data_IF_279049686620
#
_entry.id   IF_279049686620
#
_cell.length_a   1.000
_cell.length_b   1.000
_cell.length_c   1.000
_cell.angle_alpha   90.00
_cell.angle_beta   90.00
_cell.angle_gamma   90.00
#
_symmetry.space_group_name_H-M   'P 1'
#
loop_
_entity.id
_entity.type
_entity.pdbx_description
1 polymer ?
#
# COMPACT_ATOMS: atom_id res chain seq x y z
N UNK A 1 27.82 -12.64 -5.25
CA UNK A 1 26.63 -12.13 -5.58
C UNK A 1 26.86 -11.30 -7.09
N UNK A 2 25.76 -10.79 -7.60
CA UNK A 2 25.95 -9.98 -8.75
C UNK A 2 26.33 -8.32 -8.95
N UNK A 3 25.31 -8.53 -7.99
CA UNK A 3 25.13 -7.25 -7.10
C UNK A 3 25.20 -6.84 -5.50
N UNK A 4 25.98 -6.25 -4.87
CA UNK A 4 25.73 -6.21 -3.49
C UNK A 4 25.92 -4.55 -2.60
N UNK A 5 24.88 -4.28 -1.89
CA UNK A 5 24.11 -3.61 -1.56
C UNK A 5 25.35 -3.22 -0.50
N UNK A 6 25.85 -4.35 0.28
CA UNK A 6 26.75 -4.17 1.60
C UNK A 6 28.21 -3.70 1.40
N UNK A 7 28.44 -3.47 -0.05
CA UNK A 7 29.52 -2.71 -0.58
C UNK A 7 29.87 -1.44 -0.31
N UNK A 8 28.35 -1.08 -0.76
CA UNK A 8 28.01 0.73 -0.64
C UNK A 8 27.59 0.92 1.07
N UNK A 9 27.76 0.17 2.02
CA UNK A 9 27.76 0.15 3.31
C UNK A 9 25.80 0.16 3.66
N UNK A 10 25.32 -0.29 2.48
CA UNK A 10 23.44 -0.45 2.78
C UNK A 10 23.19 -1.49 3.60
N UNK A 11 23.15 -1.83 4.64
CA UNK A 11 22.23 -3.12 5.60
C UNK A 11 21.28 -3.39 5.87
N UNK A 12 20.34 -3.76 5.02
CA UNK A 12 18.45 -4.03 5.17
C UNK A 12 18.50 -4.60 6.48
N UNK A 13 17.11 -3.27 7.04
CA UNK A 13 16.91 -3.43 8.17
C UNK A 13 15.27 -3.89 8.56
N UNK A 14 15.00 -4.99 8.78
CA UNK A 14 13.41 -4.95 8.99
C UNK A 14 12.76 -4.09 9.67
N UNK A 15 13.72 -3.45 10.87
CA UNK A 15 13.14 -2.35 11.88
C UNK A 15 12.79 -1.11 10.95
N UNK A 16 11.58 -0.23 10.79
CA UNK A 16 11.92 1.20 10.71
C UNK A 16 12.76 2.03 11.65
N UNK A 17 12.63 2.09 12.65
CA UNK A 17 13.39 2.38 13.68
C UNK A 17 14.85 2.47 13.82
N UNK A 18 15.40 1.33 13.07
CA UNK A 18 16.65 1.05 12.98
C UNK A 18 16.78 1.50 11.61
N UNK A 19 16.43 2.08 10.75
CA UNK A 19 16.18 2.11 9.19
C UNK A 19 16.73 4.16 9.18
N UNK A 20 17.22 4.43 8.50
CA UNK A 20 17.45 6.28 8.44
C UNK A 20 16.83 6.02 6.54
N UNK A 21 17.53 5.21 5.86
CA UNK A 21 16.40 5.15 4.06
C UNK A 21 15.58 4.28 3.89
N UNK A 22 13.86 4.75 3.91
CA UNK A 22 13.26 4.35 3.29
C UNK A 22 13.65 3.66 1.39
N UNK A 23 13.30 2.63 0.98
CA UNK A 23 13.11 2.53 -0.26
C UNK A 23 11.69 2.63 -0.58
N UNK A 24 11.18 3.13 -1.56
CA UNK A 24 9.38 3.09 -1.76
C UNK A 24 9.58 1.72 -2.83
N UNK A 25 9.49 0.75 -2.96
CA UNK A 25 9.57 -0.44 -4.15
C UNK A 25 8.47 -1.23 -4.39
N UNK A 26 7.58 -0.45 -5.41
CA UNK A 26 6.39 -0.80 -5.78
C UNK A 26 5.16 -0.28 -5.51
N UNK A 27 4.10 -0.52 -6.12
CA UNK A 27 2.77 0.14 -5.82
C UNK A 27 2.49 0.38 -4.68
N UNK A 28 1.67 1.78 -4.43
CA UNK A 28 1.35 2.03 -2.85
C UNK A 28 -0.34 1.81 -3.02
N UNK A 29 -1.25 0.98 -2.64
CA UNK A 29 -2.86 1.58 -2.66
C UNK A 29 -3.59 2.40 -1.53
N UNK A 30 -4.24 2.55 -1.25
CA UNK A 30 -5.32 3.14 -0.67
C UNK A 30 -5.03 2.58 0.98
N UNK A 31 -4.90 1.20 1.09
CA UNK A 31 -4.80 0.41 2.37
C UNK A 31 -3.84 0.56 2.82
N UNK A 32 -2.38 0.62 2.00
CA UNK A 32 -1.17 0.60 2.32
C UNK A 32 -0.81 2.43 2.78
N UNK A 33 -0.91 2.97 1.93
CA UNK A 33 -1.02 4.46 2.04
C UNK A 33 -1.28 5.16 3.77
N UNK A 34 -1.64 4.27 4.76
CA UNK A 34 -2.04 5.10 6.15
C UNK A 34 -0.54 3.94 6.70
N UNK A 35 -0.60 2.89 6.07
CA UNK A 35 0.72 2.34 6.77
C UNK A 35 2.25 3.07 6.70
N UNK A 36 2.29 3.15 4.94
CA UNK A 36 3.63 4.11 4.92
C UNK A 36 3.65 5.18 5.61
N UNK A 37 2.72 5.89 5.54
CA UNK A 37 3.05 7.54 6.42
C UNK A 37 3.96 6.97 8.05
N UNK A 38 2.83 5.68 8.71
CA UNK A 38 3.09 5.42 9.74
C UNK A 38 4.19 5.14 10.03
N UNK A 39 5.01 4.70 8.96
CA UNK A 39 6.27 3.76 9.34
C UNK A 39 7.37 4.80 8.80
N UNK A 40 7.23 6.29 8.01
CA UNK A 40 8.14 6.95 7.63
C UNK A 40 8.07 7.54 9.02
N UNK A 41 6.78 7.84 10.29
CA UNK A 41 6.86 9.07 11.26
C UNK A 41 7.18 8.18 12.41
N UNK A 42 8.07 6.58 12.07
CA UNK A 42 8.45 6.08 13.37
C UNK A 42 9.99 6.02 13.43
N UNK A 43 10.50 6.06 11.89
CA UNK A 43 11.79 6.49 11.68
C UNK A 43 12.91 7.66 12.34
N UNK A 44 13.69 7.28 12.63
CA UNK A 44 14.59 8.68 13.73
C UNK A 44 14.84 9.60 12.24
N UNK A 45 15.06 10.79 12.94
CA UNK A 45 15.79 12.09 12.03
C UNK A 45 17.48 11.74 12.07
N UNK A 46 18.50 11.75 11.08
CA UNK A 46 17.76 12.03 9.73
C UNK A 46 17.55 11.06 8.68
N UNK A 47 16.20 10.64 8.05
CA UNK A 47 15.38 10.02 7.48
C UNK A 47 15.37 10.36 5.91
N UNK A 48 15.61 9.45 4.68
CA UNK A 48 15.66 10.11 3.51
C UNK A 48 14.85 8.83 2.49
N UNK A 49 14.34 9.31 1.85
CA UNK A 49 13.15 8.29 1.25
C UNK A 49 13.60 8.62 -0.81
N UNK A 50 13.77 7.31 -0.93
CA UNK A 50 13.83 7.04 -2.35
C UNK A 50 12.38 6.58 -3.20
N UNK A 51 12.23 7.37 -3.85
CA UNK A 51 11.11 6.93 -4.88
C UNK A 51 11.26 5.92 -5.64
N UNK A 52 11.10 4.51 -5.58
CA UNK A 52 11.27 3.35 -7.15
C UNK A 52 10.54 2.67 -7.71
N UNK A 53 10.60 3.35 -9.20
CA UNK A 53 10.09 2.80 -10.39
C UNK A 53 8.96 3.75 -10.40
N UNK A 54 8.31 3.83 -12.08
CA UNK A 54 7.07 4.51 -12.47
C UNK A 54 5.80 4.53 -11.29
N UNK A 55 5.14 3.44 -10.13
CA UNK A 55 4.53 3.24 -9.65
C UNK A 55 4.07 4.30 -8.52
N UNK A 56 5.55 4.53 -8.27
CA UNK A 56 5.68 5.87 -7.11
C UNK A 56 5.62 7.20 -7.29
N UNK A 57 6.16 7.25 -8.47
CA UNK A 57 6.47 8.61 -9.03
C UNK A 57 5.21 9.28 -9.34
N UNK A 58 4.46 8.59 -10.59
CA UNK A 58 2.96 9.16 -10.86
C UNK A 58 1.98 8.58 -11.11
N UNK A 59 2.14 6.59 -10.02
CA UNK A 59 1.02 6.38 -10.39
C UNK A 59 1.32 4.89 -11.58
N UNK A 60 2.62 5.17 -12.46
CA UNK A 60 2.97 4.14 -13.57
C UNK A 60 1.80 3.57 -14.35
N UNK A 61 1.60 2.07 -14.59
CA UNK A 61 0.56 1.57 -15.21
C UNK A 61 -0.95 1.96 -14.39
N UNK A 62 -0.67 2.03 -13.76
CA UNK A 62 -1.90 2.23 -12.64
C UNK A 62 -2.46 3.97 -12.44
N UNK A 63 -2.09 4.76 -13.18
CA UNK A 63 -2.28 6.07 -13.26
C UNK A 63 -3.84 6.03 -13.85
N UNK A 64 -3.94 5.78 -14.73
CA UNK A 64 -5.33 6.16 -15.78
C UNK A 64 -5.98 5.17 -14.93
N UNK A 65 -6.41 3.95 -14.93
CA UNK A 65 -7.72 2.94 -14.55
C UNK A 65 -7.80 2.77 -13.15
N UNK A 66 -6.95 2.80 -12.42
CA UNK A 66 -7.08 2.29 -10.95
C UNK A 66 -7.61 3.04 -10.46
N UNK A 67 -9.04 2.55 -9.18
CA UNK A 67 -9.73 3.51 -8.13
C UNK A 67 -8.66 3.11 -6.73
N UNK A 68 -7.91 2.58 -6.72
CA UNK A 68 -7.67 2.43 -5.18
C UNK A 68 -5.97 2.55 -5.44
N UNK A 69 -5.34 2.68 -6.45
CA UNK A 69 -3.79 3.08 -6.44
C UNK A 69 -3.35 4.68 -5.80
N UNK A 70 -3.02 4.78 -5.07
CA UNK A 70 -2.15 6.55 -4.74
C UNK A 70 -1.20 6.58 -5.81
N UNK A 71 -1.35 7.85 -6.60
CA UNK A 71 -1.27 8.37 -7.95
C UNK A 71 0.37 9.33 -7.41
N UNK A 72 1.64 8.74 -7.06
CA UNK A 72 2.88 9.42 -6.27
C UNK A 72 2.82 8.76 -5.15
N UNK A 73 4.00 8.62 -4.56
CA UNK A 73 4.11 8.55 -2.69
C UNK A 73 4.53 9.83 -2.69
N UNK A 74 4.78 10.91 -3.22
CA UNK A 74 5.27 12.46 -2.44
C UNK A 74 4.07 12.98 -2.33
N UNK A 75 2.79 12.54 -2.70
CA UNK A 75 1.49 12.91 -1.66
C UNK A 75 1.41 12.34 -0.56
N UNK A 76 1.93 11.43 -0.11
CA UNK A 76 1.76 10.88 0.96
C UNK A 76 3.24 11.30 2.20
N UNK A 77 4.34 11.23 1.31
CA UNK A 77 5.72 11.50 2.40
C UNK A 77 6.49 12.35 1.83
N UNK A 78 7.83 13.13 2.16
CA UNK A 78 8.43 14.10 0.92
C UNK A 78 9.41 13.50 0.47
N UNK A 79 9.72 13.01 -0.97
CA UNK A 79 10.45 12.26 -1.43
C UNK A 79 12.01 12.77 -1.89
N UNK A 80 13.03 12.09 -1.79
CA UNK A 80 13.91 12.84 -2.19
C UNK A 80 14.96 12.64 -3.23
N UNK A 81 14.51 11.52 -3.57
CA UNK A 81 15.25 10.71 -5.39
C UNK A 81 14.28 10.54 -5.67
N UNK A 82 14.21 10.31 -7.09
CA UNK A 82 13.19 9.66 -8.12
C UNK A 82 14.14 8.48 -8.54
N UNK A 83 13.89 7.65 -8.87
CA UNK A 83 14.03 6.62 -9.71
C UNK A 83 13.35 6.03 -10.53
N UNK A 84 13.19 6.57 -11.49
CA UNK A 84 12.47 5.74 -12.62
C UNK A 84 12.95 4.51 -13.59
N UNK A 85 11.76 4.05 -13.95
CA UNK A 85 11.98 2.01 -14.03
C UNK A 85 10.54 1.39 -14.07
N UNK A 86 10.69 0.17 -14.52
CA UNK A 86 9.00 -0.84 -14.67
C UNK A 86 9.71 -1.74 -14.88
N UNK A 87 10.53 -3.38 -14.27
CA UNK A 87 11.42 -2.15 -13.03
C UNK A 87 12.39 -1.60 -13.01
N UNK A 88 13.27 -1.08 -12.48
CA UNK A 88 14.36 -0.32 -12.85
C UNK A 88 15.35 -1.52 -12.73
N UNK A 89 16.67 -1.40 -13.47
CA UNK A 89 17.81 -2.54 -13.20
C UNK A 89 18.39 -1.93 -11.73
N UNK A 90 19.07 -3.44 -11.68
CA UNK A 90 20.38 -2.88 -10.48
C UNK A 90 20.83 -1.67 -9.93
N UNK A 91 21.74 -1.71 -11.15
CA UNK A 91 22.89 -0.41 -11.46
C UNK A 91 22.21 0.79 -11.38
N UNK A 92 21.15 0.90 -11.91
CA UNK A 92 20.23 2.39 -11.86
C UNK A 92 19.79 2.93 -9.83
N UNK A 93 19.32 1.11 -9.62
CA UNK A 93 19.29 1.35 -8.12
C UNK A 93 20.18 2.03 -7.31
N UNK A 94 21.93 1.48 -7.60
CA UNK A 94 22.93 1.90 -7.33
C UNK A 94 23.37 3.36 -7.40
N UNK A 95 23.23 3.74 -9.09
CA UNK A 95 22.94 5.16 -9.40
C UNK A 95 22.08 6.27 -8.25
N UNK A 96 21.04 5.68 -7.71
CA UNK A 96 20.20 6.14 -7.44
C UNK A 96 20.52 6.64 -5.61
N UNK A 97 20.71 5.69 -5.04
CA UNK A 97 21.91 5.69 -4.04
C UNK A 97 23.17 6.78 -4.16
N UNK A 98 24.04 6.06 -5.06
CA UNK A 98 24.92 7.59 -5.39
C UNK A 98 24.84 8.63 -5.68
N UNK A 99 23.67 9.30 -5.94
CA UNK A 99 22.71 10.26 -5.88
C UNK A 99 22.74 11.02 -4.73
N UNK A 100 21.90 10.16 -3.93
CA UNK A 100 21.44 10.09 -2.64
C UNK A 100 22.65 10.63 -1.58
N UNK A 101 23.91 9.97 -2.03
CA UNK A 101 24.76 10.23 -1.12
C UNK A 101 25.44 11.67 -1.38
N UNK A 102 25.41 11.67 -2.91
CA UNK A 102 25.40 13.20 -3.20
C UNK A 102 25.11 14.49 -2.72
N UNK A 103 23.70 14.30 -2.55
CA UNK A 103 22.89 15.04 -1.75
C UNK A 103 22.87 15.30 -0.38
N UNK A 104 23.17 13.98 0.33
CA UNK A 104 23.89 13.82 1.42
C UNK A 104 24.94 15.23 2.00
N UNK A 105 25.78 14.58 0.94
CA UNK A 105 27.32 15.57 1.14
C UNK A 105 27.00 17.51 0.59
N UNK A 106 26.18 17.37 0.16
CA UNK A 106 25.80 18.69 -0.24
C UNK A 106 24.74 19.45 1.28
N UNK A 107 24.40 18.61 2.08
CA UNK A 107 23.25 18.93 3.27
C UNK A 107 23.81 20.02 4.17
N UNK A 108 23.43 21.41 4.18
CA UNK A 108 23.75 22.25 5.28
C UNK A 108 23.08 21.66 6.43
N UNK A 109 23.92 21.91 7.76
CA UNK A 109 23.12 22.26 9.09
C UNK A 109 21.88 22.36 9.29
N UNK A 110 21.34 23.96 8.47
CA UNK A 110 20.45 25.04 9.22
C UNK A 110 19.55 24.08 7.73
N UNK A 111 19.71 23.53 6.54
CA UNK A 111 18.19 23.33 5.95
C UNK A 111 17.57 21.74 6.86
N UNK A 112 18.07 21.44 7.83
CA UNK A 112 17.33 20.24 9.04
C UNK A 112 15.97 20.79 9.46
N UNK A 113 16.13 22.21 9.73
CA UNK A 113 14.52 22.42 10.32
C UNK A 113 13.30 22.64 9.49
N UNK A 114 13.60 22.27 8.11
CA UNK A 114 12.82 21.98 7.56
C UNK A 114 11.68 20.40 7.31
N UNK A 115 12.18 19.79 8.23
CA UNK A 115 11.38 18.69 8.42
C UNK A 115 10.71 18.70 9.52
N UNK A 116 11.01 19.45 10.51
CA UNK A 116 10.10 20.10 11.98
C UNK A 116 8.98 19.95 11.51
N UNK A 117 7.92 18.80 12.20
CA UNK A 117 6.26 19.04 11.59
C UNK A 117 6.30 20.34 12.76
N UNK A 118 5.64 20.96 12.21
CA UNK A 118 5.27 21.90 13.01
C UNK A 118 3.28 21.57 13.54
N UNK A 119 3.37 21.65 14.89
CA UNK A 119 2.18 20.92 14.92
C UNK A 119 1.01 22.31 15.22
N UNK A 120 0.17 22.12 14.28
CA UNK A 120 -0.88 23.27 14.27
C UNK A 120 -1.89 22.27 13.97
N UNK A 121 -2.42 22.08 15.34
CA UNK A 121 -3.53 21.29 16.06
C UNK A 121 -4.99 21.90 16.14
N UNK A 122 -5.94 21.79 15.42
CA UNK A 122 -7.31 22.01 15.71
C UNK A 122 -8.21 20.99 16.34
N UNK A 123 -9.40 21.36 16.81
CA UNK A 123 -10.42 19.91 17.52
C UNK A 123 -11.43 20.64 17.02
N UNK A 124 -12.24 20.20 16.45
CA UNK A 124 -13.66 20.42 15.78
C UNK A 124 -14.55 18.96 16.35
N UNK A 125 -15.51 19.18 17.02
CA UNK A 125 -17.13 18.49 17.07
C UNK A 125 -17.43 17.99 15.80
N UNK A 126 -17.74 16.34 15.80
CA UNK A 126 -18.47 16.10 15.08
C UNK A 126 -19.64 14.89 15.17
N UNK A 127 -20.85 14.89 14.45
CA UNK A 127 -21.59 14.57 14.84
C UNK A 127 -21.54 12.50 14.20
N UNK A 128 -20.89 11.69 13.83
CA UNK A 128 -20.57 10.75 13.17
C UNK A 128 -21.04 9.63 14.41
N UNK A 129 -21.47 8.64 13.89
CA UNK A 129 -21.79 7.40 14.30
C UNK A 129 -20.44 6.66 14.86
N UNK A 130 -20.21 5.84 16.09
CA UNK A 130 -19.22 4.64 16.06
C UNK A 130 -19.96 3.81 15.82
N UNK A 131 -19.02 3.49 15.06
CA UNK A 131 -18.74 1.97 14.42
C UNK A 131 -17.80 1.01 14.97
N UNK A 132 -18.33 -0.21 15.33
CA UNK A 132 -17.44 -1.32 15.87
C UNK A 132 -16.43 -1.69 14.80
N UNK A 133 -14.89 -2.18 15.00
CA UNK A 133 -14.09 -2.60 14.28
C UNK A 133 -14.74 -4.09 13.49
N UNK A 134 -14.51 -3.33 12.02
CA UNK A 134 -14.89 -4.84 10.87
C UNK A 134 -13.98 -6.30 11.40
N UNK A 135 -12.66 -6.04 11.48
CA UNK A 135 -11.48 -6.55 12.07
C UNK A 135 -11.38 -7.60 13.29
N UNK A 136 -11.91 -8.29 13.93
CA UNK A 136 -11.86 -8.64 14.83
C UNK A 136 -11.01 -9.54 15.16
N UNK A 137 -10.29 -10.32 14.22
CA UNK A 137 -9.16 -11.30 14.50
C UNK A 137 -9.81 -12.98 14.72
N UNK A 138 -10.56 -13.22 14.99
CA UNK A 138 -11.52 -14.29 14.66
C UNK A 138 -11.74 -15.24 13.69
N UNK A 139 -10.64 -15.45 12.98
CA UNK A 139 -10.36 -16.01 11.62
C UNK A 139 -11.52 -17.62 11.83
N UNK A 140 -11.01 -18.58 12.88
CA UNK A 140 -10.82 -19.42 13.29
C UNK A 140 -12.47 -20.37 14.01
N UNK A 141 -13.23 -19.18 14.08
CA UNK A 141 -14.66 -19.12 14.71
C UNK A 141 -15.54 -19.18 13.38
N UNK A 142 -15.89 -21.02 13.02
CA UNK A 142 -16.78 -21.14 12.50
C UNK A 142 -17.72 -20.99 11.99
N UNK A 143 -18.68 -19.32 12.32
CA UNK A 143 -20.32 -18.93 12.46
C UNK A 143 -20.13 -18.61 10.90
N UNK A 144 -19.51 -18.52 10.09
CA UNK A 144 -19.94 -18.34 8.50
C UNK A 144 -19.77 -19.54 8.30
N UNK A 145 -19.17 -20.59 8.03
CA UNK A 145 -18.92 -21.89 7.21
C UNK A 145 -20.00 -23.15 8.33
N UNK A 146 -20.97 -22.83 9.16
CA UNK A 146 -21.88 -23.59 9.24
C UNK A 146 -22.66 -24.23 7.61
N UNK A 147 -22.77 -25.24 7.40
CA UNK A 147 -23.50 -25.83 6.21
C UNK A 147 -25.08 -26.03 6.67
N UNK A 148 -25.60 -25.41 5.71
CA UNK A 148 -27.15 -25.31 5.73
C UNK A 148 -27.58 -26.93 7.07
N UNK A 149 -27.97 -26.44 7.91
CA UNK A 149 -28.77 -27.13 8.44
C UNK A 149 -29.57 -27.96 7.61
N UNK A 150 -29.49 -29.05 7.59
CA UNK A 150 -30.14 -30.24 6.64
C UNK A 150 -31.70 -30.42 7.80
N UNK A 151 -32.45 -29.86 7.59
CA UNK A 151 -33.86 -29.86 8.62
C UNK A 151 -34.65 -28.42 8.65
N UNK A 152 -34.52 -28.19 7.36
CA UNK A 152 -35.82 -27.28 6.80
C UNK A 152 -35.86 -27.20 5.40
N UNK A 153 -36.61 -28.27 4.84
CA UNK A 153 -37.00 -28.13 3.42
C UNK A 153 -38.49 -28.46 3.91
N UNK A 154 -39.62 -27.94 3.70
CA UNK A 154 -40.62 -28.66 3.40
C UNK A 154 -40.90 -29.33 2.46
N UNK A 155 -41.34 -30.44 2.21
CA UNK A 155 -41.48 -31.48 1.24
C UNK A 155 -42.39 -31.31 0.16
N UNK A 156 -42.94 -29.87 0.23
CA UNK A 156 -44.16 -29.88 -0.57
C UNK A 156 -44.14 -29.45 -1.41
N UNK A 157 -43.41 -28.34 -2.41
CA UNK A 157 -42.80 -27.80 -3.50
C UNK A 157 -41.99 -28.46 -4.31
N UNK A 158 -41.49 -29.56 -3.91
CA UNK A 158 -40.78 -30.00 -4.82
C UNK A 158 -41.60 -30.77 -6.24
N UNK A 159 -42.96 -31.46 -5.83
CA UNK A 159 -43.37 -31.67 -7.13
C UNK A 159 -44.60 -31.12 -8.22
N UNK A 160 -44.36 -29.80 -7.60
CA UNK A 160 -45.77 -28.83 -9.13
C UNK A 160 -44.73 -27.93 -10.04
N UNK A 161 -43.14 -28.07 -10.15
CA UNK A 161 -42.07 -27.43 -11.23
C UNK A 161 -42.17 -28.21 -12.39
N UNK A 162 -42.53 -29.36 -12.50
CA UNK A 162 -42.10 -30.56 -13.74
C UNK A 162 -43.19 -30.95 -14.58
N UNK A 163 -44.31 -29.61 -14.36
CA UNK A 163 -45.04 -29.79 -15.44
C UNK A 163 -45.59 -28.85 -16.71
N UNK A 164 -44.95 -27.66 -16.81
CA UNK A 164 -44.89 -26.59 -17.50
C UNK A 164 -43.76 -26.19 -18.25
N UNK A 165 -42.85 -27.25 -19.36
CA UNK A 165 -41.49 -26.49 -20.33
C UNK A 165 -42.42 -27.34 -21.75
N UNK A 166 -43.32 -26.24 -22.12
CA UNK A 166 -43.75 -26.72 -23.63
C UNK A 166 -42.55 -26.11 -24.37
N UNK A 167 -42.65 -27.05 -25.21
CA UNK A 167 -41.83 -26.38 -26.53
C UNK A 167 -41.57 -25.38 -26.95
N UNK A 168 -40.68 -24.42 -27.12
CA UNK A 168 -40.55 -23.62 -28.41
C UNK A 168 -39.54 -24.21 -29.64
N UNK A 169 -40.65 -24.61 -31.05
CA UNK A 169 -39.56 -24.81 -32.19
C UNK A 169 -38.79 -23.91 -32.72
N UNK A 170 -37.50 -24.33 -33.52
CA UNK A 170 -36.82 -23.57 -34.14
C UNK A 170 -37.99 -23.63 -35.74
N UNK A 171 -38.28 -22.14 -36.37
CA UNK A 171 -38.62 -22.39 -37.56
C UNK A 171 -38.08 -20.66 -38.33
N UNK A 172 -36.81 -21.46 -39.17
CA UNK A 172 -36.80 -20.23 -40.58
C UNK A 172 -35.45 -19.46 -40.24
#
# INVERSE_FOLDING_TARGET
SRFDFDRYGLVPRSSPRQADLILTAGTVTMKMAPSLVRLYEQMPEPKYVIAMGACTITGGMFSTDSYSTVRGVDKLIPVDVYLPGCPPKPEAVIDAITKLRKKISREISEDRTVYQQENRCFTINHKFYVRRSTYTGNYDQGLLYQSPSASEIPSETFFKSKSSVSSHELVN
#
